data_IF_866313772453
#
_entry.id   IF_866313772453
#
_cell.length_a   1.000
_cell.length_b   1.000
_cell.length_c   1.000
_cell.angle_alpha   90.00
_cell.angle_beta   90.00
_cell.angle_gamma   90.00
#
_symmetry.space_group_name_H-M   'P 1'
#
loop_
_entity.id
_entity.type
_entity.pdbx_description
1 polymer ?
#
# COMPACT_ATOMS: atom_id res chain seq x y z
N UNK A 1 30.74 -27.18 -44.39
CA UNK A 1 29.55 -28.19 -43.69
C UNK A 1 29.77 -26.83 -42.38
N UNK A 2 29.94 -25.73 -42.30
CA UNK A 2 29.71 -24.56 -41.33
C UNK A 2 28.40 -23.74 -41.72
N UNK A 3 28.02 -23.43 -42.99
CA UNK A 3 27.19 -22.90 -43.58
C UNK A 3 25.56 -23.04 -43.05
N UNK A 4 25.42 -24.60 -42.75
CA UNK A 4 24.17 -25.21 -42.47
C UNK A 4 24.11 -25.20 -41.27
N UNK A 5 24.58 -24.65 -40.28
CA UNK A 5 24.13 -24.85 -38.85
C UNK A 5 23.69 -23.60 -38.19
N UNK A 6 23.86 -22.03 -39.53
CA UNK A 6 23.37 -21.29 -38.92
C UNK A 6 22.27 -20.99 -39.55
N UNK A 7 21.70 -21.26 -40.06
CA UNK A 7 20.39 -21.21 -41.16
C UNK A 7 19.35 -21.82 -39.92
N UNK A 8 19.54 -23.03 -39.32
CA UNK A 8 18.79 -23.40 -38.34
C UNK A 8 18.45 -22.68 -36.96
N UNK A 9 19.80 -21.89 -36.48
CA UNK A 9 19.83 -21.33 -35.42
C UNK A 9 19.17 -19.84 -35.79
N UNK A 10 18.80 -19.32 -36.91
CA UNK A 10 18.21 -18.22 -37.05
C UNK A 10 16.50 -18.46 -37.18
N UNK A 11 16.08 -20.06 -37.42
CA UNK A 11 14.65 -20.17 -37.32
C UNK A 11 14.48 -20.80 -35.86
N UNK A 12 15.26 -20.71 -35.23
CA UNK A 12 14.67 -21.07 -33.53
C UNK A 12 14.99 -19.58 -32.51
N UNK A 13 15.79 -18.55 -33.12
CA UNK A 13 15.37 -17.27 -33.12
C UNK A 13 14.03 -16.40 -33.31
N UNK A 14 13.83 -16.93 -34.91
CA UNK A 14 12.48 -16.47 -35.65
C UNK A 14 11.26 -16.68 -34.92
N UNK A 15 11.60 -18.23 -34.56
CA UNK A 15 10.16 -18.89 -33.43
C UNK A 15 10.42 -18.58 -32.26
N UNK A 16 11.30 -18.01 -31.54
CA UNK A 16 11.18 -17.63 -29.86
C UNK A 16 10.58 -16.14 -30.16
N UNK A 17 10.67 -15.30 -31.77
CA UNK A 17 9.89 -14.18 -31.71
C UNK A 17 8.54 -14.19 -31.66
N UNK A 18 8.23 -14.78 -32.02
CA UNK A 18 6.61 -15.66 -31.87
C UNK A 18 5.91 -15.33 -30.71
N UNK A 19 5.75 -14.36 -30.87
CA UNK A 19 4.74 -14.39 -29.44
C UNK A 19 4.57 -14.59 -27.91
N UNK A 20 5.90 -13.85 -27.20
CA UNK A 20 5.18 -14.07 -26.21
C UNK A 20 4.04 -12.42 -26.16
N UNK A 21 3.33 -12.81 -26.79
CA UNK A 21 2.03 -11.71 -26.74
C UNK A 21 1.55 -12.39 -25.00
N UNK A 22 2.07 -11.55 -24.37
CA UNK A 22 0.36 -11.92 -23.19
C UNK A 22 -0.83 -11.71 -24.16
N UNK A 23 -1.41 -12.70 -24.20
CA UNK A 23 -2.69 -12.56 -24.65
C UNK A 23 -3.47 -12.03 -23.15
N UNK A 24 -2.98 -11.19 -23.09
CA UNK A 24 -3.98 -10.24 -22.37
C UNK A 24 -5.27 -10.20 -22.88
N UNK A 25 -6.05 -11.40 -22.33
CA UNK A 25 -7.46 -11.18 -22.91
C UNK A 25 -7.92 -10.02 -22.58
N UNK A 26 -8.52 -8.99 -23.54
CA UNK A 26 -9.33 -7.92 -22.89
C UNK A 26 -10.39 -8.11 -22.56
N UNK A 27 -10.75 -8.31 -21.21
CA UNK A 27 -11.68 -8.57 -20.61
C UNK A 27 -12.14 -7.02 -20.31
N UNK A 28 -13.20 -6.95 -21.05
CA UNK A 28 -13.66 -5.83 -21.27
C UNK A 28 -14.42 -6.17 -19.59
N UNK A 29 -14.50 -5.04 -18.70
CA UNK A 29 -15.43 -4.96 -17.71
C UNK A 29 -16.75 -4.19 -18.23
N UNK A 30 -17.60 -5.06 -17.98
CA UNK A 30 -19.53 -4.42 -18.10
C UNK A 30 -19.90 -4.34 -17.15
N UNK A 31 -20.37 -3.28 -16.59
CA UNK A 31 -20.94 -2.49 -15.22
C UNK A 31 -22.28 -3.20 -15.25
N UNK A 32 -22.99 -4.11 -14.49
CA UNK A 32 -24.07 -4.54 -14.22
C UNK A 32 -24.75 -3.74 -13.30
N UNK A 33 -26.27 -3.47 -14.26
CA UNK A 33 -27.14 -2.78 -12.94
C UNK A 33 -28.28 -3.31 -12.37
N UNK A 34 -28.21 -2.86 -10.88
CA UNK A 34 -29.28 -3.70 -10.25
C UNK A 34 -30.08 -4.21 -10.38
N UNK A 35 -31.11 -4.74 -10.24
CA UNK A 35 -32.52 -5.45 -11.13
C UNK A 35 -33.26 -4.08 -10.42
N UNK A 36 -32.87 -3.86 -9.33
CA UNK A 36 -34.14 -3.15 -8.44
C UNK A 36 -34.00 -1.83 -8.38
N UNK A 37 -32.80 -1.10 -9.59
CA UNK A 37 -32.74 0.19 -9.76
C UNK A 37 -33.83 0.37 -11.05
N UNK A 38 -34.43 1.45 -10.92
CA UNK A 38 -35.36 1.89 -11.87
C UNK A 38 -34.68 1.99 -13.03
N UNK A 39 -35.14 2.60 -14.43
CA UNK A 39 -34.56 3.04 -15.56
C UNK A 39 -33.99 4.09 -15.06
N UNK A 40 -32.64 4.58 -15.59
CA UNK A 40 -31.19 5.63 -15.03
C UNK A 40 -32.00 6.89 -16.13
N UNK A 41 -31.42 8.06 -15.02
CA UNK A 41 -31.48 9.03 -15.98
C UNK A 41 -30.18 9.40 -16.85
N UNK A 42 -30.72 10.71 -17.22
CA UNK A 42 -29.69 10.64 -18.81
C UNK A 42 -28.16 10.99 -18.19
N UNK A 43 -28.10 12.08 -17.16
CA UNK A 43 -26.77 12.32 -16.26
C UNK A 43 -26.38 10.76 -15.92
N UNK A 44 -27.40 9.93 -14.68
CA UNK A 44 -26.65 8.48 -14.72
C UNK A 44 -26.39 7.94 -15.64
N UNK A 45 -26.92 7.34 -16.66
CA UNK A 45 -26.55 6.96 -18.04
C UNK A 45 -24.92 7.58 -17.80
N UNK A 46 -25.04 8.57 -18.34
CA UNK A 46 -23.46 9.23 -18.60
C UNK A 46 -22.14 9.42 -17.33
N UNK A 47 -22.67 9.25 -15.98
CA UNK A 47 -21.91 8.97 -14.86
C UNK A 47 -21.61 7.21 -15.25
N UNK A 48 -22.16 6.00 -15.49
CA UNK A 48 -22.50 4.98 -15.48
C UNK A 48 -21.61 4.34 -16.88
N UNK A 49 -21.24 5.07 -17.93
CA UNK A 49 -20.84 5.15 -18.74
C UNK A 49 -19.03 5.73 -18.97
N UNK A 50 -18.88 6.52 -17.99
CA UNK A 50 -17.71 7.48 -17.86
C UNK A 50 -17.58 6.45 -16.95
N UNK A 51 -17.82 5.58 -15.94
CA UNK A 51 -17.46 4.44 -14.89
C UNK A 51 -16.48 3.66 -15.82
N UNK A 52 -17.51 2.84 -16.01
CA UNK A 52 -17.11 2.15 -17.21
C UNK A 52 -16.22 1.93 -18.11
N UNK A 53 -15.97 3.39 -18.77
CA UNK A 53 -14.58 3.70 -19.40
C UNK A 53 -13.72 3.88 -18.85
N UNK A 54 -13.77 4.19 -17.40
CA UNK A 54 -12.35 4.53 -16.35
C UNK A 54 -12.23 3.01 -16.47
N UNK A 55 -13.04 2.22 -16.15
CA UNK A 55 -12.52 0.51 -15.39
C UNK A 55 -11.81 -0.02 -16.52
N UNK A 56 -12.35 0.07 -17.36
CA UNK A 56 -11.88 -0.64 -18.24
C UNK A 56 -10.26 0.02 -19.01
N UNK A 57 -9.48 0.84 -18.13
CA UNK A 57 -8.66 1.48 -18.42
C UNK A 57 -7.40 1.31 -17.33
N UNK A 58 -7.79 1.28 -16.22
CA UNK A 58 -6.82 1.18 -14.77
C UNK A 58 -5.93 0.73 -14.79
N UNK A 59 -6.17 -1.11 -15.16
CA UNK A 59 -5.28 -1.44 -15.78
C UNK A 59 -4.00 -1.29 -16.66
N UNK A 60 -4.14 -0.47 -17.82
CA UNK A 60 -3.11 0.43 -18.56
C UNK A 60 -2.23 1.50 -17.90
N UNK A 61 -3.46 1.83 -16.60
CA UNK A 61 -3.05 3.58 -16.25
C UNK A 61 -2.26 3.19 -14.88
N UNK A 62 -1.08 2.76 -14.55
CA UNK A 62 -0.34 2.89 -13.50
C UNK A 62 0.33 3.73 -13.48
N UNK A 63 0.62 4.94 -14.20
CA UNK A 63 1.26 5.97 -13.97
C UNK A 63 0.41 7.35 -14.75
N UNK A 64 -0.94 7.68 -14.85
CA UNK A 64 -1.25 8.75 -15.67
C UNK A 64 -2.70 8.46 -14.71
N UNK A 65 -3.23 9.84 -14.21
CA UNK A 65 -4.81 9.77 -13.68
C UNK A 65 -5.67 10.10 -14.61
N UNK A 66 -6.61 9.17 -15.19
CA UNK A 66 -7.47 9.43 -16.07
C UNK A 66 -8.13 10.64 -16.37
N UNK A 67 -8.36 11.18 -17.78
CA UNK A 67 -8.95 12.55 -18.15
C UNK A 67 -10.68 12.03 -17.46
N UNK A 68 -10.97 11.33 -16.91
CA UNK A 68 -12.12 11.22 -16.29
C UNK A 68 -11.90 11.70 -14.65
N UNK A 69 -10.49 11.88 -14.44
CA UNK A 69 -10.79 12.52 -12.83
C UNK A 69 -10.35 14.06 -12.60
N UNK A 70 -10.76 14.33 -11.30
CA UNK A 70 -10.81 15.66 -11.68
C UNK A 70 -9.48 16.74 -11.56
N UNK A 71 -9.42 17.72 -12.51
CA UNK A 71 -8.23 18.66 -12.44
C UNK A 71 -7.36 19.08 -10.73
N UNK A 72 -8.93 19.27 -10.50
CA UNK A 72 -8.05 20.33 -8.91
C UNK A 72 -8.11 19.23 -7.79
N UNK A 73 -8.38 17.81 -8.39
CA UNK A 73 -7.92 16.67 -7.47
C UNK A 73 -5.90 16.12 -8.10
N UNK A 74 -6.00 16.41 -9.20
CA UNK A 74 -4.71 16.05 -10.05
C UNK A 74 -3.57 17.04 -9.26
N UNK A 75 -4.44 18.68 -9.08
CA UNK A 75 -2.83 19.49 -8.71
C UNK A 75 -2.62 18.97 -6.87
N UNK A 76 -3.76 18.35 -6.45
CA UNK A 76 -3.86 18.00 -4.76
C UNK A 76 -3.03 16.67 -4.48
N UNK A 77 -3.18 15.46 -5.36
CA UNK A 77 -2.82 14.83 -5.89
C UNK A 77 -2.05 13.57 -6.86
N UNK A 78 -0.84 13.32 -6.41
CA UNK A 78 -0.15 12.42 -7.45
C UNK A 78 -0.73 11.30 -8.26
N UNK A 79 -1.63 10.57 -7.44
CA UNK A 79 -2.75 9.33 -7.86
C UNK A 79 -3.96 10.05 -6.77
N UNK A 80 -5.12 10.46 -7.64
CA UNK A 80 -6.06 11.15 -7.07
C UNK A 80 -6.91 9.68 -6.75
N UNK A 81 -6.52 8.51 -7.82
CA UNK A 81 -7.48 7.37 -8.07
C UNK A 81 -7.00 6.23 -7.36
N UNK A 82 -5.59 6.53 -6.54
CA UNK A 82 -5.02 4.97 -5.91
C UNK A 82 -5.68 4.32 -5.24
N UNK A 83 -7.52 4.30 -4.75
CA UNK A 83 -7.88 3.43 -3.83
C UNK A 83 -8.65 2.54 -5.03
N UNK A 84 -8.99 3.50 -5.82
CA UNK A 84 -9.30 2.35 -6.95
C UNK A 84 -8.48 1.55 -7.72
N UNK A 85 -7.47 2.02 -7.64
CA UNK A 85 -5.75 1.32 -8.40
C UNK A 85 -5.70 0.09 -7.19
N UNK A 86 -5.82 0.53 -6.08
CA UNK A 86 -5.93 -0.41 -5.31
C UNK A 86 -6.47 -1.72 -5.45
N UNK A 87 -8.09 -1.35 -5.60
CA UNK A 87 -8.94 -1.79 -5.89
C UNK A 87 -8.84 -2.85 -7.08
N UNK A 88 -8.17 -2.32 -7.93
CA UNK A 88 -7.86 -3.14 -9.55
C UNK A 88 -6.87 -4.23 -9.42
N UNK A 89 -5.94 -3.37 -8.99
CA UNK A 89 -3.93 -4.25 -8.49
C UNK A 89 -4.31 -5.03 -7.68
N UNK A 90 -5.07 -5.61 -6.73
CA UNK A 90 -5.38 -7.56 -6.30
C UNK A 90 -5.39 -7.69 -7.62
N UNK A 91 -4.86 -8.01 -8.11
CA UNK A 91 -4.26 -8.28 -9.52
C UNK A 91 -5.21 -9.12 -10.26
N UNK A 92 -6.27 -10.44 -9.98
CA UNK A 92 -7.48 -10.94 -10.02
C UNK A 92 -9.06 -10.39 -10.00
N UNK A 93 -8.80 -8.80 -9.69
CA UNK A 93 -10.40 -8.72 -8.78
C UNK A 93 -11.19 -8.66 -10.08
N UNK A 94 -11.09 -7.78 -11.11
CA UNK A 94 -12.42 -7.72 -11.72
C UNK A 94 -12.34 -8.87 -12.84
N UNK A 95 -11.89 -10.04 -13.11
CA UNK A 95 -11.50 -11.47 -13.70
C UNK A 95 -12.51 -12.40 -12.68
N UNK A 96 -12.39 -11.77 -11.22
CA UNK A 96 -13.34 -13.21 -10.42
C UNK A 96 -14.74 -12.43 -9.57
N UNK A 97 -14.27 -10.86 -9.76
CA UNK A 97 -15.86 -10.08 -9.33
C UNK A 97 -15.92 -9.31 -10.21
N UNK A 98 -17.54 -9.44 -11.00
CA UNK A 98 -18.00 -8.27 -11.50
C UNK A 98 -18.12 -7.11 -11.05
N UNK A 99 -17.87 -5.40 -11.14
CA UNK A 99 -19.12 -4.59 -10.75
C UNK A 99 -20.42 -5.02 -11.20
N UNK A 100 -21.11 -4.22 -10.08
CA UNK A 100 -22.91 -4.47 -10.15
C UNK A 100 -23.03 -2.60 -9.57
N UNK A 101 -23.62 -1.74 -10.32
CA UNK A 101 -23.92 -0.77 -9.89
C UNK A 101 -25.59 -1.13 -8.80
N UNK A 102 -25.08 -0.57 -7.73
CA UNK A 102 -26.04 -0.16 -6.43
C UNK A 102 -26.69 1.32 -6.56
N UNK A 103 -25.91 2.12 -7.17
CA UNK A 103 -27.07 3.31 -6.85
C UNK A 103 -26.01 4.49 -7.39
N UNK A 104 -26.36 5.46 -8.13
CA UNK A 104 -25.90 6.76 -7.79
C UNK A 104 -26.74 7.63 -7.43
N UNK A 105 -26.27 7.89 -6.26
CA UNK A 105 -27.32 9.05 -4.93
C UNK A 105 -26.88 10.74 -6.03
N UNK A 106 -27.95 11.43 -5.88
CA UNK A 106 -27.23 12.72 -5.72
C UNK A 106 -27.62 13.73 -4.71
N UNK A 107 -26.74 14.74 -4.47
CA UNK A 107 -26.40 15.28 -3.12
C UNK A 107 -26.31 16.84 -3.58
N UNK A 108 -27.00 17.34 -3.63
CA UNK A 108 -26.91 18.83 -4.15
C UNK A 108 -25.93 19.17 -5.45
N UNK A 109 -25.03 19.01 -5.55
CA UNK A 109 -24.13 19.57 -6.98
C UNK A 109 -23.62 18.03 -7.17
N UNK A 110 -23.13 17.31 -6.26
CA UNK A 110 -22.72 16.03 -6.46
C UNK A 110 -23.38 14.85 -6.47
N UNK A 111 -22.85 13.33 -7.27
CA UNK A 111 -23.03 12.04 -7.13
C UNK A 111 -22.44 11.35 -6.59
N UNK A 112 -22.95 10.76 -5.88
CA UNK A 112 -21.73 9.15 -4.96
C UNK A 112 -22.97 7.86 -6.00
N UNK A 113 -21.31 7.75 -6.58
CA UNK A 113 -22.09 6.95 -7.56
C UNK A 113 -21.40 5.27 -6.31
N UNK A 114 -21.87 4.61 -6.08
CA UNK A 114 -21.54 3.52 -5.64
C UNK A 114 -22.13 1.78 -6.14
N UNK A 115 -20.72 0.99 -6.18
CA UNK A 115 -20.38 0.00 -7.11
C UNK A 115 -20.19 -1.05 -5.81
N UNK A 116 -20.77 -2.33 -6.09
CA UNK A 116 -20.70 -3.65 -5.36
C UNK A 116 -19.64 -4.42 -6.57
N UNK A 117 -18.43 -4.94 -6.09
CA UNK A 117 -17.89 -6.04 -6.37
C UNK A 117 -18.17 -7.43 -6.35
N UNK A 118 -18.56 -7.94 -6.88
CA UNK A 118 -19.45 -9.84 -6.52
C UNK A 118 -19.14 -10.53 -7.14
N UNK A 119 -18.41 -11.91 -7.32
CA UNK A 119 -18.31 -13.17 -7.85
C UNK A 119 -19.04 -14.20 -8.16
N UNK A 120 -19.05 -14.74 -8.89
CA UNK A 120 -20.38 -15.51 -9.54
C UNK A 120 -20.77 -16.59 -8.52
N UNK A 121 -20.02 -16.42 -7.47
CA UNK A 121 -20.54 -16.77 -5.98
C UNK A 121 -22.03 -16.11 -5.65
N UNK A 122 -21.86 -15.03 -6.37
CA UNK A 122 -22.75 -14.28 -5.14
C UNK A 122 -21.77 -13.59 -3.86
N UNK A 123 -20.38 -13.80 -3.18
CA UNK A 123 -20.21 -13.52 -2.58
C UNK A 123 -19.53 -11.73 -3.30
N UNK A 124 -19.73 -10.83 -2.07
CA UNK A 124 -19.36 -9.77 -2.14
C UNK A 124 -18.23 -9.45 -1.61
N UNK A 125 -16.99 -8.97 -2.33
CA UNK A 125 -15.57 -8.31 -2.51
C UNK A 125 -15.71 -6.87 -1.17
N UNK A 126 -16.56 -6.10 -1.99
CA UNK A 126 -16.26 -4.59 -1.70
C UNK A 126 -17.88 -4.54 -1.92
N UNK A 127 -18.24 -2.73 -1.55
CA UNK A 127 -18.88 -1.75 -2.20
C UNK A 127 -18.15 -0.49 -1.97
N UNK A 128 -18.01 -0.20 -3.01
CA UNK A 128 -17.28 1.25 -3.18
C UNK A 128 -17.79 2.11 -3.81
N UNK A 129 -17.46 3.29 -3.15
CA UNK A 129 -17.96 4.74 -3.35
C UNK A 129 -16.72 5.28 -4.16
N UNK A 130 -17.66 6.49 -5.07
CA UNK A 130 -16.60 7.33 -6.17
C UNK A 130 -17.70 8.40 -5.86
N UNK A 131 -16.81 9.99 -5.94
CA UNK A 131 -17.68 10.62 -5.77
C UNK A 131 -17.59 11.52 -7.18
N UNK A 132 -18.27 12.21 -7.58
CA UNK A 132 -19.02 12.63 -9.12
C UNK A 132 -19.22 13.97 -9.13
N UNK A 133 -18.94 14.52 -9.44
CA UNK A 133 -18.81 16.05 -10.43
C UNK A 133 -19.06 16.48 -11.93
N UNK A 134 -19.38 18.08 -12.01
CA UNK A 134 -20.08 18.02 -13.25
C UNK A 134 -18.86 19.42 -13.22
N UNK A 135 -18.33 18.97 -14.65
CA UNK A 135 -17.12 20.18 -14.38
C UNK A 135 -17.96 21.25 -15.45
N UNK A 136 -16.84 22.22 -15.57
CA UNK A 136 -17.63 23.54 -16.09
C UNK A 136 -18.32 23.16 -17.84
N UNK A 137 -17.54 22.51 -18.24
CA UNK A 137 -18.05 21.68 -19.70
C UNK A 137 -19.14 20.51 -19.65
N UNK A 138 -19.67 20.12 -18.65
CA UNK A 138 -20.96 19.29 -18.40
C UNK A 138 -20.57 18.13 -18.20
N UNK A 139 -19.01 17.29 -18.37
CA UNK A 139 -18.95 16.25 -17.98
C UNK A 139 -18.55 16.03 -16.84
N UNK A 140 -18.87 14.30 -16.43
CA UNK A 140 -18.96 14.64 -15.33
C UNK A 140 -17.62 13.53 -14.84
N UNK A 141 -17.05 14.35 -13.98
CA UNK A 141 -15.54 13.75 -13.95
C UNK A 141 -15.49 12.76 -12.28
N UNK A 142 -14.70 12.26 -11.94
CA UNK A 142 -14.46 11.71 -10.49
C UNK A 142 -13.75 12.25 -9.66
N UNK A 143 -14.00 11.86 -8.67
CA UNK A 143 -13.03 12.68 -7.16
C UNK A 143 -13.15 11.71 -6.11
N UNK A 144 -12.08 11.69 -5.31
CA UNK A 144 -11.72 10.77 -3.80
C UNK A 144 -12.98 11.54 -2.96
N UNK A 145 -13.01 10.22 -2.44
CA UNK A 145 -14.30 9.88 -1.62
C UNK A 145 -13.97 10.90 -0.35
N UNK A 146 -12.46 10.08 0.10
CA UNK A 146 -11.86 10.58 1.52
C UNK A 146 -12.07 12.16 1.50
N UNK A 147 -12.01 12.81 0.56
CA UNK A 147 -12.07 14.18 0.47
C UNK A 147 -13.68 14.57 0.62
N UNK A 148 -14.35 14.14 0.79
CA UNK A 148 -15.72 14.28 0.74
C UNK A 148 -16.59 13.88 2.15
N UNK A 149 -15.88 12.81 2.58
CA UNK A 149 -15.79 12.18 4.21
C UNK A 149 -15.33 12.79 5.06
N UNK A 150 -13.93 14.29 4.75
CA UNK A 150 -13.75 14.48 5.55
C UNK A 150 -13.83 16.17 5.70
N UNK A 151 -14.58 16.56 4.44
CA UNK A 151 -14.74 18.03 3.74
C UNK A 151 -15.22 18.74 5.14
N UNK A 152 -15.30 18.56 6.57
CA UNK A 152 -15.98 19.29 7.60
C UNK A 152 -15.16 18.78 8.85
N UNK A 153 -14.27 18.30 8.86
CA UNK A 153 -13.15 17.85 9.74
C UNK A 153 -12.19 19.35 9.79
N UNK A 154 -11.99 19.21 11.09
CA UNK A 154 -10.71 20.24 11.45
C UNK A 154 -9.46 19.61 10.91
N UNK A 155 -8.81 20.91 10.33
CA UNK A 155 -7.12 21.18 9.95
C UNK A 155 -6.37 21.62 10.85
N UNK A 156 -5.56 20.99 11.30
CA UNK A 156 -4.43 21.80 11.88
C UNK A 156 -2.87 21.36 11.34
N UNK A 157 -2.27 22.55 11.10
CA UNK A 157 -0.78 22.83 10.86
C UNK A 157 0.17 22.76 11.72
N UNK A 158 0.83 21.32 11.89
CA UNK A 158 2.34 21.17 12.81
C UNK A 158 3.53 21.23 11.70
N UNK A 159 3.96 22.36 11.95
CA UNK A 159 5.13 21.99 10.72
C UNK A 159 5.07 21.84 9.35
N UNK A 160 5.57 20.24 9.22
CA UNK A 160 5.09 19.84 7.84
C UNK A 160 4.17 18.46 7.67
N UNK A 161 3.10 18.80 8.96
CA UNK A 161 2.10 17.48 8.59
C UNK A 161 1.06 18.80 9.13
N UNK A 162 -0.17 18.42 7.88
CA UNK A 162 -1.26 19.06 7.71
C UNK A 162 -2.62 18.07 8.71
N UNK A 163 -2.55 17.88 9.70
CA UNK A 163 -3.67 16.89 10.54
C UNK A 163 -4.75 17.47 10.29
N UNK A 164 -5.68 15.88 9.97
CA UNK A 164 -7.30 16.17 9.87
C UNK A 164 -7.73 15.51 10.48
N UNK A 165 -8.80 15.43 11.51
CA UNK A 165 -9.31 15.26 12.92
C UNK A 165 -11.08 15.28 12.54
N UNK A 166 -12.12 14.75 12.96
CA UNK A 166 -13.51 15.10 13.68
C UNK A 166 -13.59 16.08 14.83
N UNK A 167 -12.56 16.20 16.03
CA UNK A 167 -12.87 16.94 17.06
C UNK A 167 -11.11 17.15 17.69
N UNK A 168 -11.22 18.99 16.94
CA UNK A 168 -10.27 19.37 17.88
C UNK A 168 -10.08 19.27 19.39
N UNK A 169 -10.69 19.19 20.08
CA UNK A 169 -10.72 19.16 21.64
C UNK A 169 -10.12 17.66 22.08
N UNK A 170 -9.76 16.83 21.26
CA UNK A 170 -9.93 15.31 21.48
C UNK A 170 -8.18 15.68 21.03
N UNK A 171 -7.18 16.34 20.47
CA UNK A 171 -6.01 16.25 19.20
C UNK A 171 -5.01 16.45 20.63
N UNK A 172 -4.22 15.32 20.06
CA UNK A 172 -3.24 15.32 21.12
C UNK A 172 -1.77 16.03 20.49
N UNK A 173 -1.76 17.34 20.66
CA UNK A 173 -0.63 18.56 20.70
C UNK A 173 0.53 18.20 20.85
N UNK A 174 1.08 17.34 21.55
CA UNK A 174 2.54 16.38 21.69
C UNK A 174 2.86 15.41 20.93
N UNK A 175 1.75 14.76 20.71
CA UNK A 175 2.56 13.29 20.09
C UNK A 175 1.97 13.88 18.49
N UNK A 176 1.42 14.82 18.05
CA UNK A 176 1.74 15.31 16.72
C UNK A 176 3.02 16.25 16.41
N UNK A 177 3.14 16.96 17.77
CA UNK A 177 4.67 16.88 17.42
C UNK A 177 5.91 16.41 17.82
N UNK A 178 5.71 15.04 17.55
CA UNK A 178 6.26 14.16 18.03
C UNK A 178 6.58 13.62 16.49
N UNK A 179 5.54 13.26 15.54
CA UNK A 179 5.23 13.04 14.21
C UNK A 179 6.17 13.97 13.51
N UNK A 180 5.81 15.21 13.24
CA UNK A 180 6.57 15.97 12.53
C UNK A 180 8.23 16.31 13.10
N UNK A 181 8.78 16.12 14.48
CA UNK A 181 9.80 15.90 14.59
C UNK A 181 10.76 14.85 13.92
N UNK A 182 9.82 13.27 13.98
CA UNK A 182 10.21 12.31 13.31
C UNK A 182 10.38 12.72 11.90
N UNK A 183 9.75 13.66 11.02
CA UNK A 183 9.39 13.56 9.84
C UNK A 183 10.92 14.31 9.72
N UNK A 184 11.55 15.43 10.68
CA UNK A 184 12.57 15.97 10.09
C UNK A 184 13.96 15.06 10.47
N UNK A 185 13.46 14.49 11.35
CA UNK A 185 14.87 13.18 11.96
C UNK A 185 14.80 12.51 10.51
N UNK A 186 13.98 12.03 10.36
CA UNK A 186 14.47 11.02 8.77
C UNK A 186 14.32 11.73 7.99
N UNK A 187 14.17 13.11 7.80
CA UNK A 187 14.24 13.90 6.61
C UNK A 187 16.00 14.32 6.31
N UNK A 188 16.64 14.32 7.96
CA UNK A 188 18.12 14.46 8.20
C UNK A 188 18.65 12.68 7.73
N UNK A 189 17.92 11.94 8.42
CA UNK A 189 18.40 10.50 8.29
C UNK A 189 19.06 10.02 6.95
N UNK A 190 18.25 10.41 6.17
CA UNK A 190 18.29 9.92 4.50
C UNK A 190 18.17 11.00 3.70
N UNK A 191 19.45 12.07 4.08
CA UNK A 191 19.82 12.95 3.53
C UNK A 191 19.23 13.85 2.13
N UNK A 192 17.62 13.84 2.59
CA UNK A 192 16.10 14.28 2.00
C UNK A 192 15.91 15.63 2.56
N UNK A 193 14.72 16.49 2.10
CA UNK A 193 14.12 17.22 2.57
C UNK A 193 12.75 17.05 3.47
N UNK A 194 12.54 17.71 4.65
CA UNK A 194 11.19 17.49 4.89
C UNK A 194 10.30 18.12 3.82
N UNK A 195 8.88 16.94 3.95
CA UNK A 195 7.81 17.50 2.88
C UNK A 195 6.60 17.69 3.24
N UNK A 196 6.09 18.27 2.69
CA UNK A 196 4.68 18.49 3.45
C UNK A 196 3.47 17.06 3.38
N UNK A 197 3.13 16.75 4.25
CA UNK A 197 2.28 15.33 4.48
C UNK A 197 0.96 15.58 5.24
N UNK A 198 -0.24 14.85 4.61
CA UNK A 198 -1.17 14.91 5.36
C UNK A 198 -1.41 13.48 5.97
N UNK A 199 -2.19 14.07 7.76
CA UNK A 199 -2.70 13.00 8.28
C UNK A 199 -3.78 12.87 9.03
N UNK A 200 -4.66 11.98 8.82
CA UNK A 200 -5.89 11.76 8.92
C UNK A 200 -6.25 10.89 10.06
N UNK A 201 -6.64 11.48 11.13
CA UNK A 201 -6.77 10.76 12.26
C UNK A 201 -8.59 10.13 12.49
N UNK A 202 -8.45 8.71 11.96
CA UNK A 202 -9.47 7.81 11.99
C UNK A 202 -9.55 7.13 13.65
N UNK A 203 -10.82 6.66 14.05
CA UNK A 203 -11.08 6.27 14.98
C UNK A 203 -10.70 4.49 14.82
N UNK A 204 -11.02 3.85 14.15
CA UNK A 204 -11.45 2.58 13.91
C UNK A 204 -10.53 2.19 12.36
N UNK A 205 -10.38 1.59 12.07
CA UNK A 205 -10.14 0.39 10.42
C UNK A 205 -11.29 0.93 9.83
N UNK A 206 -12.69 0.64 10.82
CA UNK A 206 -13.74 0.56 9.96
C UNK A 206 -14.12 1.76 9.52
N UNK A 207 -13.79 3.06 10.50
CA UNK A 207 -13.58 4.22 10.25
C UNK A 207 -12.95 4.74 9.02
N UNK A 208 -11.53 4.63 8.95
CA UNK A 208 -10.80 4.75 8.11
C UNK A 208 -10.79 4.02 6.57
N UNK A 209 -11.67 2.85 6.47
CA UNK A 209 -11.80 2.14 5.60
C UNK A 209 -13.20 2.73 4.89
N UNK A 210 -14.11 3.64 5.35
CA UNK A 210 -15.50 4.29 5.04
C UNK A 210 -14.97 5.69 4.37
N UNK A 211 -13.84 6.22 5.18
CA UNK A 211 -13.40 7.39 4.51
C UNK A 211 -12.42 7.52 3.56
N UNK A 212 -11.65 6.10 2.94
CA UNK A 212 -11.47 5.58 1.44
C UNK A 212 -12.71 5.29 0.78
N UNK A 213 -13.77 5.34 0.85
CA UNK A 213 -14.72 4.83 -0.20
C UNK A 213 -15.22 3.69 -0.01
N UNK A 214 -15.44 2.86 1.23
CA UNK A 214 -16.04 1.20 1.46
C UNK A 214 -17.07 1.65 2.49
N UNK A 215 -18.14 0.85 2.16
CA UNK A 215 -19.14 0.79 2.54
C UNK A 215 -19.41 -0.49 3.44
N UNK A 216 -18.50 -1.64 2.76
CA UNK A 216 -18.04 -3.20 2.88
C UNK A 216 -16.64 -3.18 2.41
N UNK A 217 -15.97 -3.97 2.84
CA UNK A 217 -14.87 -4.33 2.71
C UNK A 217 -14.61 -5.76 3.86
N UNK A 218 -13.85 -6.92 3.47
CA UNK A 218 -13.96 -8.10 4.84
C UNK A 218 -12.62 -7.31 5.84
N UNK A 219 -11.76 -6.60 5.23
CA UNK A 219 -11.11 -5.90 5.71
C UNK A 219 -11.68 -4.85 6.94
N UNK A 220 -12.93 -4.39 6.69
CA UNK A 220 -13.68 -3.48 8.24
C UNK A 220 -13.80 -4.31 9.51
N UNK A 221 -14.02 -5.97 9.44
CA UNK A 221 -14.17 -6.71 10.05
C UNK A 221 -13.56 -7.68 10.84
N UNK A 222 -12.13 -7.64 9.93
CA UNK A 222 -11.12 -8.38 10.37
C UNK A 222 -11.12 -8.39 11.64
N UNK A 223 -10.79 -9.53 12.09
CA UNK A 223 -10.16 -10.04 14.05
C UNK A 223 -9.27 -9.11 14.25
N UNK A 224 -8.06 -9.20 13.67
CA UNK A 224 -6.55 -8.31 13.49
C UNK A 224 -6.85 -7.25 12.83
N UNK A 225 -6.81 -6.08 13.97
CA UNK A 225 -7.57 -4.70 12.62
C UNK A 225 -5.79 -3.81 12.87
N UNK A 226 -5.74 -3.29 11.33
CA UNK A 226 -4.57 -2.90 11.11
C UNK A 226 -5.05 -0.81 11.96
N UNK A 227 -3.55 -0.61 12.38
CA UNK A 227 -3.63 0.50 13.48
C UNK A 227 -3.65 1.35 12.46
N UNK A 228 -3.16 1.44 11.35
CA UNK A 228 -2.83 2.60 10.43
C UNK A 228 -3.09 2.07 8.82
N UNK A 229 -2.43 3.30 7.98
CA UNK A 229 -2.25 2.73 7.01
C UNK A 229 -0.92 4.15 6.11
N UNK A 230 -0.45 3.65 5.39
CA UNK A 230 -0.54 4.97 4.45
C UNK A 230 -0.52 4.90 2.51
N UNK A 231 -0.96 6.03 1.94
CA UNK A 231 -0.87 6.74 0.49
C UNK A 231 0.70 7.20 0.18
N UNK A 232 1.41 5.97 0.21
CA UNK A 232 2.70 6.17 -0.38
C UNK A 232 2.97 7.73 -1.09
N UNK A 233 2.13 7.73 -2.18
CA UNK A 233 2.39 8.11 -3.44
C UNK A 233 1.97 9.64 -3.46
N UNK A 234 0.90 9.62 -2.47
CA UNK A 234 0.47 11.53 -2.21
C UNK A 234 0.66 11.60 -0.45
N UNK A 235 1.48 11.17 -0.08
CA UNK A 235 2.62 11.18 1.26
C UNK A 235 1.03 11.17 2.60
N UNK A 236 -0.10 10.28 2.56
CA UNK A 236 -1.46 10.47 3.33
C UNK A 236 -0.62 9.18 4.53
N UNK A 237 -0.69 9.78 5.14
CA UNK A 237 -0.89 8.60 6.84
C UNK A 237 -2.08 8.65 7.12
N UNK A 238 -2.86 7.59 7.38
CA UNK A 238 -4.14 7.28 8.05
C UNK A 238 -4.32 6.33 9.03
N UNK A 239 -4.66 7.32 10.39
CA UNK A 239 -4.20 6.32 11.55
C UNK A 239 -5.41 5.59 11.46
N UNK A 240 -5.75 4.53 12.39
CA UNK A 240 -6.89 4.04 12.90
C UNK A 240 -7.45 3.34 14.23
N UNK A 241 -6.76 4.27 15.15
CA UNK A 241 -6.90 4.37 16.88
C UNK A 241 -6.61 5.24 16.93
N UNK A 242 -7.32 6.73 16.37
CA UNK A 242 -7.07 8.21 16.69
C UNK A 242 -5.76 8.51 17.41
N UNK A 243 -4.42 7.74 16.75
CA UNK A 243 -3.22 8.29 17.19
C UNK A 243 -2.88 9.29 16.73
N UNK A 244 -2.39 10.42 16.91
CA UNK A 244 -1.61 11.93 16.04
C UNK A 244 0.22 11.26 15.60
N UNK A 245 0.59 10.11 16.35
CA UNK A 245 1.90 9.53 16.00
C UNK A 245 2.10 7.97 16.18
N UNK A 246 1.84 7.69 14.55
CA UNK A 246 2.13 6.55 13.80
C UNK A 246 3.47 6.52 12.83
N UNK A 247 5.11 6.35 14.11
CA UNK A 247 5.97 6.49 13.54
C UNK A 247 6.26 5.22 12.50
N UNK A 248 5.47 4.01 12.46
CA UNK A 248 5.72 2.95 11.58
C UNK A 248 5.35 3.49 10.17
N UNK A 249 4.07 4.34 9.71
CA UNK A 249 3.49 4.60 8.58
C UNK A 249 4.44 5.79 7.86
N UNK A 250 4.90 6.96 8.72
CA UNK A 250 5.87 8.03 8.52
C UNK A 250 7.01 7.47 8.18
N UNK A 251 8.12 6.37 8.55
CA UNK A 251 9.02 6.05 8.25
C UNK A 251 8.86 5.45 6.58
N UNK A 252 7.90 4.82 6.54
CA UNK A 252 7.45 4.38 5.16
C UNK A 252 6.92 4.98 4.47
N UNK A 253 6.66 6.30 4.67
CA UNK A 253 6.57 7.65 3.65
C UNK A 253 7.80 8.39 2.98
N UNK A 254 8.70 8.28 4.07
CA UNK A 254 10.22 9.04 3.45
C UNK A 254 10.78 7.99 2.97
N UNK A 255 10.82 6.62 3.27
CA UNK A 255 11.77 5.35 2.44
C UNK A 255 11.21 5.27 0.91
N UNK A 256 9.65 5.42 0.63
CA UNK A 256 9.38 5.68 -0.35
C UNK A 256 9.52 6.90 -1.21
N UNK A 257 9.48 8.07 -0.53
CA UNK A 257 9.86 9.51 -1.10
C UNK A 257 11.09 9.23 -1.71
N UNK A 258 11.94 8.14 -0.89
CA UNK A 258 13.79 8.64 -1.50
C UNK A 258 14.14 7.19 -2.57
N UNK A 259 13.48 5.82 -2.06
CA UNK A 259 13.77 5.17 -2.71
C UNK A 259 13.03 4.30 -3.68
N UNK A 260 11.59 4.88 -3.89
CA UNK A 260 10.78 4.25 -4.87
C UNK A 260 11.08 3.56 -5.78
N UNK A 261 11.99 3.22 -6.81
CA UNK A 261 12.08 2.11 -7.59
C UNK A 261 13.07 1.22 -7.08
N UNK A 262 13.82 1.46 -5.98
CA UNK A 262 14.69 0.01 -5.89
C UNK A 262 14.54 -0.36 -3.92
N UNK A 263 13.21 -0.03 -3.69
CA UNK A 263 12.70 -0.32 -2.29
C UNK A 263 11.96 -1.88 -2.43
N UNK A 264 12.88 -2.96 -2.08
CA UNK A 264 12.31 -4.24 -1.71
C UNK A 264 11.53 -3.81 -0.53
N UNK A 265 9.91 -4.54 -0.38
CA UNK A 265 9.31 -4.49 0.34
C UNK A 265 9.52 -5.06 1.63
N UNK A 266 10.46 -6.23 1.93
CA UNK A 266 10.83 -7.00 2.82
C UNK A 266 11.53 -6.40 3.85
N UNK A 267 12.23 -5.32 2.98
CA UNK A 267 13.03 -4.48 3.66
C UNK A 267 12.71 -2.92 4.06
N UNK A 268 11.46 -2.40 2.94
CA UNK A 268 10.79 -1.46 3.61
C UNK A 268 10.17 -1.40 5.05
N UNK A 269 9.43 -2.62 5.11
CA UNK A 269 8.79 -3.52 6.50
C UNK A 269 9.94 -3.49 7.53
N UNK A 270 11.07 -3.84 7.22
CA UNK A 270 11.86 -4.04 8.25
C UNK A 270 12.64 -2.73 8.97
N UNK A 271 12.57 -1.62 7.29
CA UNK A 271 13.30 -0.56 8.47
C UNK A 271 12.26 0.28 9.01
N UNK A 272 10.78 0.19 8.18
CA UNK A 272 10.03 0.99 9.19
C UNK A 272 9.46 0.85 10.51
N UNK A 273 9.76 -1.31 10.91
CA UNK A 273 8.77 -1.85 12.19
C UNK A 273 10.59 -1.48 12.98
N UNK A 274 11.38 -1.34 12.49
CA UNK A 274 12.88 -1.42 13.22
C UNK A 274 13.07 0.14 14.05
N UNK A 275 12.89 1.44 12.79
CA UNK A 275 13.19 2.38 12.88
C UNK A 275 11.76 2.91 14.10
N UNK A 276 10.59 2.27 13.28
CA UNK A 276 8.94 3.25 13.72
C UNK A 276 9.19 2.83 15.07
N UNK A 277 9.15 1.12 15.32
CA UNK A 277 8.62 0.09 16.94
C UNK A 277 9.43 0.92 17.78
N UNK A 278 10.13 2.10 18.11
CA UNK A 278 10.70 2.56 19.42
C UNK A 278 12.06 1.57 19.78
N UNK A 279 12.81 1.66 19.91
CA UNK A 279 13.94 1.03 20.10
C UNK A 279 14.10 -0.23 21.09
N UNK A 280 13.43 -0.11 22.06
CA UNK A 280 14.02 -0.71 23.59
C UNK A 280 12.52 -1.96 24.13
N UNK A 281 11.39 -1.54 24.29
CA UNK A 281 10.62 -1.88 25.12
C UNK A 281 8.95 -2.64 23.69
N UNK A 282 8.99 -2.24 22.96
CA UNK A 282 8.32 -3.31 21.97
C UNK A 282 9.24 -4.30 21.44
N UNK A 283 10.24 -4.05 21.40
CA UNK A 283 11.40 -5.20 21.22
C UNK A 283 11.36 -6.25 21.86
N UNK A 284 11.67 -5.81 23.23
CA UNK A 284 11.47 -7.70 24.14
C UNK A 284 10.05 -8.43 23.73
N UNK A 285 9.11 -7.65 23.66
CA UNK A 285 7.80 -8.74 23.30
C UNK A 285 7.35 -9.14 21.69
N UNK A 286 8.05 -8.77 21.06
CA UNK A 286 8.44 -8.84 19.77
C UNK A 286 9.80 -10.11 19.26
N UNK A 287 10.25 -9.80 19.95
CA UNK A 287 11.41 -10.78 19.52
C UNK A 287 10.95 -11.90 20.66
N UNK A 288 10.34 -12.06 21.47
CA UNK A 288 9.93 -13.48 22.53
C UNK A 288 8.73 -14.06 21.42
N UNK A 289 7.95 -12.98 21.23
CA UNK A 289 6.98 -14.19 20.48
C UNK A 289 7.59 -14.49 19.06
N UNK A 290 8.62 -13.93 18.36
CA UNK A 290 9.75 -14.19 16.98
C UNK A 290 10.22 -15.55 17.72
N UNK A 291 10.90 -15.74 18.95
CA UNK A 291 11.76 -16.95 19.68
C UNK A 291 10.61 -17.58 19.75
N UNK A 292 9.37 -17.82 20.17
CA UNK A 292 8.75 -18.69 20.54
C UNK A 292 8.00 -19.25 19.14
N UNK A 293 7.90 -18.30 18.47
CA UNK A 293 7.56 -18.85 16.97
C UNK A 293 8.56 -19.71 16.26
N UNK A 294 9.64 -19.37 16.24
CA UNK A 294 10.68 -20.25 15.11
C UNK A 294 10.93 -21.26 16.44
N UNK A 295 10.39 -21.36 17.49
CA UNK A 295 10.89 -22.72 18.55
C UNK A 295 9.80 -23.54 18.22
N UNK A 296 8.43 -23.30 18.04
CA UNK A 296 7.54 -24.07 17.27
C UNK A 296 7.70 -24.88 16.11
N UNK A 297 8.09 -23.53 15.15
CA UNK A 297 8.43 -23.71 13.52
C UNK A 297 9.43 -23.86 13.25
N UNK A 298 10.15 -24.82 13.74
CA UNK A 298 11.59 -25.79 13.37
C UNK A 298 11.94 -26.15 11.76
N UNK A 299 10.90 -26.14 10.99
CA UNK A 299 10.71 -26.53 9.37
C UNK A 299 10.37 -25.19 9.00
N UNK A 300 10.81 -23.88 9.32
CA UNK A 300 10.48 -22.58 8.49
C UNK A 300 11.87 -22.68 8.26
N UNK A 301 12.02 -22.30 7.22
CA UNK A 301 13.29 -22.22 6.26
C UNK A 301 13.59 -20.79 5.82
N UNK A 302 13.81 -19.73 7.01
CA UNK A 302 14.95 -18.59 7.10
C UNK A 302 15.68 -18.40 5.91
N UNK A 303 16.57 -19.29 5.27
CA UNK A 303 17.05 -19.16 3.96
C UNK A 303 16.54 -18.37 2.80
N UNK A 304 15.35 -18.41 2.93
CA UNK A 304 14.39 -17.97 1.84
C UNK A 304 13.35 -16.49 3.06
N UNK A 305 14.37 -15.34 3.89
CA UNK A 305 13.29 -14.98 4.60
C UNK A 305 12.33 -13.94 4.20
N UNK A 306 12.75 -13.64 3.10
CA UNK A 306 12.06 -12.26 2.61
C UNK A 306 11.05 -13.20 1.55
N UNK A 307 10.52 -14.24 1.52
CA UNK A 307 9.43 -14.91 1.11
C UNK A 307 8.78 -15.53 2.15
N UNK A 308 9.06 -15.14 3.19
CA UNK A 308 7.93 -15.53 5.13
C UNK A 308 6.59 -14.79 4.99
N UNK A 309 6.15 -15.58 4.60
CA UNK A 309 4.00 -14.86 4.63
C UNK A 309 3.69 -14.30 6.09
N UNK A 310 3.03 -13.39 5.78
CA UNK A 310 2.51 -12.92 7.04
C UNK A 310 2.05 -13.88 8.05
N UNK A 311 2.64 -14.01 9.35
CA UNK A 311 1.87 -15.21 10.05
C UNK A 311 2.07 -14.53 11.28
N UNK A 312 1.00 -14.62 12.49
CA UNK A 312 1.23 -13.88 13.66
C UNK A 312 0.93 -15.03 14.54
N UNK A 313 2.17 -13.85 15.70
CA UNK A 313 2.15 -15.08 17.23
C UNK A 313 1.65 -14.18 18.41
N UNK A 314 0.56 -14.07 18.76
CA UNK A 314 -0.32 -13.07 19.51
C UNK A 314 -0.47 -11.85 18.74
N UNK A 315 0.47 -10.55 18.87
CA UNK A 315 -0.12 -9.58 18.43
C UNK A 315 0.85 -9.36 17.58
N UNK A 316 2.54 -10.46 17.51
CA UNK A 316 3.56 -9.88 16.22
C UNK A 316 3.43 -10.51 15.53
N UNK A 317 3.67 -9.76 14.09
CA UNK A 317 3.42 -10.13 13.23
C UNK A 317 5.22 -10.71 12.39
N UNK A 318 5.15 -11.61 12.28
CA UNK A 318 6.19 -12.20 12.24
C UNK A 318 7.39 -12.34 11.65
N UNK A 319 6.90 -11.84 10.28
CA UNK A 319 7.34 -11.53 9.04
C UNK A 319 8.26 -9.58 9.01
N UNK A 320 7.35 -8.93 9.73
CA UNK A 320 7.64 -7.68 10.28
C UNK A 320 8.97 -7.80 11.56
N UNK A 321 8.59 -8.63 12.71
CA UNK A 321 9.92 -9.17 13.39
C UNK A 321 11.25 -9.85 12.61
N UNK A 322 11.19 -10.20 12.44
CA UNK A 322 11.97 -10.95 11.18
C UNK A 322 12.90 -9.61 10.46
N UNK A 323 12.03 -9.28 9.50
CA UNK A 323 12.49 -8.39 9.06
C UNK A 323 13.30 -6.74 9.89
N UNK A 324 12.53 -6.71 10.55
CA UNK A 324 13.57 -5.57 11.60
C UNK A 324 14.29 -6.03 12.56
N UNK A 325 14.77 -7.41 12.86
CA UNK A 325 15.69 -8.26 13.46
C UNK A 325 16.94 -8.08 12.66
N UNK A 326 16.74 -8.19 11.09
CA UNK A 326 17.64 -8.29 9.94
C UNK A 326 18.00 -6.71 9.69
N UNK A 327 17.35 -6.01 9.66
CA UNK A 327 17.99 -4.52 9.67
C UNK A 327 18.49 -3.93 10.33
N UNK A 328 18.18 -4.43 12.06
CA UNK A 328 19.27 -3.92 12.99
C UNK A 328 20.41 -5.11 12.96
N UNK A 329 20.68 -6.06 12.42
CA UNK A 329 21.69 -6.69 12.24
C UNK A 329 22.63 -5.82 11.28
N UNK A 330 22.07 -5.49 10.40
CA UNK A 330 22.87 -4.59 9.44
C UNK A 330 22.68 -3.03 9.97
N UNK A 331 22.09 -2.27 10.79
CA UNK A 331 22.49 -1.55 11.76
C UNK A 331 23.61 -1.47 12.44
N UNK A 332 23.61 -2.29 13.17
CA UNK A 332 24.58 -2.88 13.79
C UNK A 332 26.46 -2.98 13.58
N UNK A 333 26.10 -3.49 12.14
CA UNK A 333 27.29 -3.74 11.60
C UNK A 333 28.07 -2.47 10.89
N UNK A 334 27.02 -1.82 10.22
CA UNK A 334 27.23 -0.88 9.29
C UNK A 334 26.55 0.70 9.45
N UNK A 335 25.75 0.86 11.16
CA UNK A 335 24.88 2.10 10.87
C UNK A 335 23.86 2.22 10.04
N UNK A 336 23.46 3.61 9.60
CA UNK A 336 22.70 3.73 9.04
C UNK A 336 23.05 3.59 7.36
N UNK A 337 24.43 3.65 6.80
CA UNK A 337 24.78 3.61 5.86
C UNK A 337 24.49 1.91 5.33
N UNK A 338 24.75 1.03 6.03
CA UNK A 338 24.31 -0.60 5.68
C UNK A 338 22.39 -0.48 5.68
N UNK A 339 22.04 0.33 6.41
CA UNK A 339 20.25 0.33 5.90
C UNK A 339 19.75 1.07 4.30
N UNK A 340 21.03 2.66 4.02
CA UNK A 340 20.55 2.88 3.04
C UNK A 340 21.47 1.64 1.77
N UNK A 341 22.61 1.26 2.07
CA UNK A 341 22.86 -0.04 1.26
C UNK A 341 21.49 -1.19 0.75
N UNK A 342 20.94 -1.44 2.20
CA UNK A 342 19.33 -2.45 1.67
C UNK A 342 18.49 -1.46 0.97
N UNK A 343 18.10 -0.50 1.23
CA UNK A 343 17.71 0.48 0.18
C UNK A 343 17.55 0.48 -1.32
N UNK A 344 19.14 0.30 -1.12
CA UNK A 344 19.45 0.79 -3.00
C UNK A 344 20.12 -0.74 -3.32
N UNK A 345 19.07 -1.99 -2.78
CA UNK A 345 20.07 -2.92 -3.45
C UNK A 345 19.58 -3.80 -4.63
N UNK A 346 18.17 -3.29 -4.72
CA UNK A 346 17.24 -3.50 -5.71
C UNK A 346 15.53 -4.39 -5.46
N UNK A 347 14.91 -3.86 -6.24
CA UNK A 347 13.31 -4.76 -5.80
C UNK A 347 13.38 -6.64 -6.06
N UNK A 348 14.36 -7.17 -6.45
CA UNK A 348 14.64 -8.56 -6.32
C UNK A 348 15.12 -9.27 -5.00
N UNK A 349 14.05 -10.25 -4.80
CA UNK A 349 14.64 -10.90 -3.12
C UNK A 349 16.63 -11.36 -3.48
N UNK A 350 17.03 -11.91 -4.62
CA UNK A 350 18.94 -11.85 -5.23
C UNK A 350 19.16 -10.60 -4.71
N UNK A 351 18.80 -9.63 -4.60
CA UNK A 351 19.51 -8.15 -4.23
C UNK A 351 19.54 -8.11 -3.36
N UNK A 352 18.86 -8.08 -2.63
CA UNK A 352 18.36 -8.05 -0.59
C UNK A 352 19.40 -8.81 -0.45
N UNK A 353 19.25 -10.57 -0.76
CA UNK A 353 20.48 -11.23 -0.39
C UNK A 353 21.48 -11.02 -0.61
N UNK A 354 22.10 -10.51 -1.80
CA UNK A 354 23.88 -10.34 -1.94
C UNK A 354 24.37 -8.59 -1.00
N UNK A 355 23.15 -8.19 -0.69
CA UNK A 355 23.68 -6.82 -0.18
C UNK A 355 23.59 -7.41 1.76
N UNK A 356 22.88 -8.28 1.71
CA UNK A 356 22.79 -8.81 3.51
C UNK A 356 23.98 -9.47 3.42
N UNK A 357 24.38 -10.49 2.62
CA UNK A 357 25.76 -10.95 2.68
C UNK A 357 27.17 -10.26 2.30
N UNK A 358 26.85 -9.41 1.51
CA UNK A 358 28.05 -8.49 1.72
C UNK A 358 28.59 -7.94 2.51
N UNK A 359 27.36 -6.82 3.89
CA UNK A 359 27.29 -6.38 4.63
C UNK A 359 27.41 -7.34 6.13
N UNK A 360 27.08 -8.46 6.24
CA UNK A 360 26.81 -9.82 7.41
C UNK A 360 27.52 -10.56 7.11
N UNK A 361 28.66 -10.96 5.88
CA UNK A 361 29.54 -12.22 5.62
C UNK A 361 28.43 -13.29 5.70
N UNK A 362 27.08 -13.44 5.28
CA UNK A 362 26.49 -14.61 5.61
C UNK A 362 25.76 -15.23 4.44
N UNK A 363 25.95 -15.98 3.47
CA UNK A 363 24.86 -16.70 2.43
C UNK A 363 23.97 -16.78 2.91
N UNK A 364 23.17 -16.51 1.66
CA UNK A 364 21.76 -16.84 1.64
C UNK A 364 22.05 -18.27 2.31
N UNK A 365 22.07 -19.37 1.72
CA UNK A 365 22.12 -21.07 2.01
C UNK A 365 22.28 -21.12 3.96
N UNK A 366 23.21 -19.95 4.25
CA UNK A 366 23.19 -19.78 5.75
C UNK A 366 22.67 -19.21 6.86
N UNK A 367 21.61 -18.63 6.23
CA UNK A 367 20.73 -17.56 7.35
C UNK A 367 19.95 -18.39 8.18
N UNK A 368 19.65 -19.18 7.22
CA UNK A 368 18.34 -19.83 8.50
C UNK A 368 19.38 -20.34 10.16
N UNK A 369 20.47 -20.84 10.01
CA UNK A 369 21.05 -21.02 11.18
C UNK A 369 21.60 -19.62 12.17
N UNK A 370 22.31 -18.84 10.78
CA UNK A 370 22.87 -17.75 11.52
C UNK A 370 21.73 -16.77 12.24
N UNK A 371 20.41 -16.63 11.54
CA UNK A 371 19.20 -15.55 12.40
C UNK A 371 19.02 -16.68 13.56
N UNK A 372 18.62 -17.86 13.85
CA UNK A 372 18.13 -18.52 14.50
C UNK A 372 19.15 -18.17 16.08
N UNK A 373 20.66 -18.84 15.72
CA UNK A 373 21.48 -18.64 16.43
C UNK A 373 21.73 -17.30 17.35
N UNK A 374 21.38 -15.83 16.59
CA UNK A 374 21.68 -14.69 16.34
C UNK A 374 20.07 -14.41 17.74
N UNK A 375 19.04 -14.84 17.14
CA UNK A 375 17.73 -14.69 17.68
C UNK A 375 17.60 -15.35 19.34
N UNK A 376 18.50 -16.27 19.21
CA UNK A 376 18.65 -17.16 20.66
C UNK A 376 19.58 -16.25 21.67
N UNK A 377 20.54 -15.47 21.16
CA UNK A 377 21.37 -14.57 21.63
C UNK A 377 20.87 -13.68 22.01
N UNK A 378 19.88 -13.29 21.22
CA UNK A 378 19.26 -11.79 21.49
C UNK A 378 18.81 -11.58 23.31
N UNK A 379 19.33 -10.50 23.64
CA UNK A 379 18.86 -10.11 25.20
C UNK A 379 18.34 -8.69 24.86
N UNK A 380 17.64 -8.10 25.44
CA UNK A 380 17.15 -7.15 26.06
C UNK A 380 16.86 -6.91 27.59
#
# INVERSE_FOLDING_TARGET
MIARYYLIYLFILLYSCVKAQFVQQNHRINIKINKDLQTLYDDERKILSNWEKYLNTIETVYYHSPDTWSVVEKEKYWFPDIEVIYLASATKMFREYSPVLLNIQRKDSIYILKTAFINSEKDIHSIFNVIVRENNEGEYIFSRYQDYYTQDWETIQIESITFFCKDRTKFNYPEAKKSANLSDSLANLFNTQTFQSRYYIFQSTEERLRAKGYDYTYLMYNTIQESADNDINNRIINSGEGAEYDPHEIVHTYLNQVYWNTLHNFVNEGIATFIGGNIEKSKERELSNLKKYLDLHKDLDLNNVTSVKKASEGKTNIMYALSAFLCKKVYEKEGIEGLKKLCLAGSLDSDVYRVIEEILGVRQTELNQYLREEIKKAHY
#
